data_IF_897432713592
#
_entry.id   IF_897432713592
#
_cell.length_a   1.000
_cell.length_b   1.000
_cell.length_c   1.000
_cell.angle_alpha   90.00
_cell.angle_beta   90.00
_cell.angle_gamma   90.00
#
_symmetry.space_group_name_H-M   'P 1'
#
loop_
_entity.id
_entity.type
_entity.pdbx_description
1 polymer ?
#
# COMPACT_ATOMS: atom_id res chain seq x y z
N UNK A 1 23.10 -47.24 -2.96
CA UNK A 1 24.31 -45.95 -3.00
C UNK A 1 23.61 -44.48 -3.34
N UNK A 2 23.24 -44.38 -4.62
CA UNK A 2 22.62 -43.32 -5.04
C UNK A 2 21.38 -43.18 -4.18
N UNK A 3 20.66 -43.89 -4.01
CA UNK A 3 19.75 -43.40 -3.54
C UNK A 3 19.28 -42.64 -2.31
N UNK A 4 20.52 -43.10 -1.41
CA UNK A 4 21.21 -42.21 -0.15
C UNK A 4 21.51 -40.90 -0.88
N UNK A 5 21.87 -40.53 -1.40
CA UNK A 5 22.93 -39.47 -2.00
C UNK A 5 21.80 -38.30 -2.57
N UNK A 6 20.81 -39.01 -3.26
CA UNK A 6 19.69 -38.32 -3.66
C UNK A 6 18.82 -37.57 -2.63
N UNK A 7 18.51 -38.70 -1.34
CA UNK A 7 17.55 -38.17 -0.31
C UNK A 7 18.46 -37.08 0.11
N UNK A 8 19.65 -37.03 0.64
CA UNK A 8 20.71 -36.50 1.38
C UNK A 8 20.71 -34.97 0.43
N UNK A 9 20.91 -35.18 -1.04
CA UNK A 9 20.50 -33.72 -1.84
C UNK A 9 19.77 -33.19 -1.73
N UNK A 10 18.14 -33.86 -1.93
CA UNK A 10 16.85 -33.17 -1.74
C UNK A 10 16.51 -32.36 -0.20
N UNK A 11 17.20 -33.15 0.20
CA UNK A 11 16.89 -32.61 1.82
C UNK A 11 17.41 -31.05 2.34
N UNK A 12 18.80 -31.35 1.85
CA UNK A 12 20.10 -30.28 1.37
C UNK A 12 19.44 -28.81 1.22
N UNK A 13 18.77 -29.19 -0.40
CA UNK A 13 18.01 -28.30 -1.22
C UNK A 13 16.92 -27.75 -0.32
N UNK A 14 16.23 -28.88 0.31
CA UNK A 14 14.81 -28.10 0.85
C UNK A 14 14.87 -27.28 2.57
N UNK A 15 16.09 -27.82 3.09
CA UNK A 15 16.88 -26.99 4.04
C UNK A 15 17.58 -25.73 3.85
N UNK A 16 18.31 -25.58 2.70
CA UNK A 16 18.99 -24.01 2.07
C UNK A 16 17.65 -23.32 1.57
N UNK A 17 16.77 -23.93 1.13
CA UNK A 17 15.52 -22.92 0.71
C UNK A 17 14.75 -22.56 1.97
N UNK A 18 14.70 -23.31 2.73
CA UNK A 18 14.28 -22.93 4.16
C UNK A 18 15.09 -22.16 5.11
N UNK A 19 16.01 -22.30 5.37
CA UNK A 19 16.73 -21.01 5.92
C UNK A 19 16.87 -19.81 5.19
N UNK A 20 16.72 -20.17 3.35
CA UNK A 20 16.77 -18.69 2.66
C UNK A 20 15.31 -17.87 2.95
N UNK A 21 14.42 -18.54 3.20
CA UNK A 21 13.07 -18.03 3.89
C UNK A 21 12.84 -17.45 4.95
N UNK A 22 13.82 -18.33 5.94
CA UNK A 22 14.13 -17.98 7.54
C UNK A 22 14.44 -16.25 7.50
N UNK A 23 13.36 -15.20 7.59
CA UNK A 23 14.27 -13.88 8.20
C UNK A 23 13.54 -13.95 9.66
N UNK A 24 14.80 -13.73 10.72
CA UNK A 24 14.54 -13.88 12.33
C UNK A 24 14.25 -12.23 12.18
N UNK A 25 14.14 -11.13 11.18
CA UNK A 25 13.68 -9.84 11.90
C UNK A 25 12.22 -9.45 11.69
N UNK A 26 11.54 -10.35 10.46
CA UNK A 26 10.34 -10.33 10.24
C UNK A 26 9.36 -11.69 10.89
N UNK A 27 8.67 -11.51 10.95
CA UNK A 27 7.16 -12.29 12.35
C UNK A 27 6.12 -12.55 11.91
N UNK A 28 5.01 -13.29 11.92
CA UNK A 28 3.67 -13.55 11.74
C UNK A 28 2.59 -12.87 12.90
N UNK A 29 2.31 -11.48 12.95
CA UNK A 29 1.05 -11.37 14.24
C UNK A 29 -0.18 -11.19 13.67
N UNK A 30 -1.14 -11.42 14.74
CA UNK A 30 -2.77 -12.00 14.44
C UNK A 30 -3.21 -10.19 14.74
N UNK A 31 -3.28 -9.47 13.94
CA UNK A 31 -4.28 -8.08 14.22
C UNK A 31 -5.39 -8.08 15.54
N UNK A 32 -5.63 -7.59 16.22
CA UNK A 32 -6.91 -7.44 16.98
C UNK A 32 -7.84 -6.50 16.66
N UNK A 33 -7.66 -5.61 15.39
CA UNK A 33 -8.84 -5.08 14.70
C UNK A 33 -9.41 -5.90 13.42
N UNK A 34 -9.08 -7.04 12.76
CA UNK A 34 -9.86 -7.10 11.88
C UNK A 34 -9.54 -8.89 12.19
N UNK A 35 -8.92 -10.36 13.13
CA UNK A 35 -7.91 -11.22 13.42
C UNK A 35 -7.56 -11.89 12.13
N UNK A 36 -6.65 -10.57 10.99
CA UNK A 36 -6.29 -11.30 10.11
C UNK A 36 -4.54 -11.08 10.63
N UNK A 37 -3.36 -11.93 9.83
CA UNK A 37 -2.11 -12.15 10.47
C UNK A 37 -1.40 -11.17 9.27
N UNK A 38 -0.40 -10.69 9.98
CA UNK A 38 0.63 -9.51 9.23
C UNK A 38 1.76 -9.90 9.36
N UNK A 39 2.62 -9.53 8.11
CA UNK A 39 4.15 -9.61 8.47
C UNK A 39 4.71 -8.04 9.23
N UNK A 40 5.43 -8.18 10.27
CA UNK A 40 5.53 -7.08 10.81
C UNK A 40 7.39 -7.25 11.47
N UNK A 41 7.76 -6.67 11.76
CA UNK A 41 9.12 -6.44 12.35
C UNK A 41 9.06 -7.20 13.86
N UNK A 42 10.16 -8.03 13.99
CA UNK A 42 10.08 -8.81 15.19
C UNK A 42 10.71 -7.88 16.71
N UNK A 43 9.83 -6.84 16.51
CA UNK A 43 10.22 -5.89 17.80
C UNK A 43 9.25 -5.77 18.75
N UNK A 44 9.69 -5.06 19.87
CA UNK A 44 8.48 -5.29 21.53
C UNK A 44 7.39 -4.86 20.91
N UNK A 45 7.03 -3.62 20.11
CA UNK A 45 5.58 -3.03 19.16
C UNK A 45 5.22 -3.61 18.39
N UNK A 46 5.38 -5.08 17.75
CA UNK A 46 4.89 -5.70 16.74
C UNK A 46 3.45 -5.78 16.83
N UNK A 47 2.85 -5.79 17.78
CA UNK A 47 1.41 -6.28 17.55
C UNK A 47 0.52 -4.64 17.36
N UNK A 48 1.36 -3.45 17.51
CA UNK A 48 0.84 -2.22 17.03
C UNK A 48 1.30 -1.86 15.54
N UNK A 49 2.13 -2.39 15.11
CA UNK A 49 2.18 -2.69 13.90
C UNK A 49 1.23 -3.57 12.89
N UNK A 50 0.55 -4.61 13.50
CA UNK A 50 0.34 -5.19 13.26
C UNK A 50 -1.71 -4.78 13.23
N UNK A 51 -1.83 -4.09 14.07
CA UNK A 51 -3.17 -3.45 14.62
C UNK A 51 -2.88 -2.33 13.46
N UNK A 52 -2.02 -1.42 13.16
CA UNK A 52 -1.86 -0.42 12.26
C UNK A 52 -1.93 -0.58 10.66
N UNK A 53 -1.55 -2.02 10.42
CA UNK A 53 -1.45 -2.74 9.17
C UNK A 53 -2.91 -3.14 8.78
N UNK A 54 -3.60 -3.19 9.98
CA UNK A 54 -5.04 -3.72 9.84
C UNK A 54 -6.17 -2.84 9.50
N UNK A 55 -5.79 -1.75 9.68
CA UNK A 55 -6.50 -0.57 10.16
C UNK A 55 -6.27 -0.03 8.85
N UNK A 56 -5.02 -0.25 8.23
CA UNK A 56 -4.96 0.58 6.79
C UNK A 56 -5.75 -0.66 5.15
N UNK A 57 -5.60 -1.61 5.65
CA UNK A 57 -5.95 -2.88 4.86
C UNK A 57 -7.82 -2.56 4.90
N UNK A 58 -8.12 -2.57 5.74
CA UNK A 58 -9.74 -2.34 6.13
C UNK A 58 -10.07 -1.35 5.52
N UNK A 59 -9.71 -0.07 5.47
CA UNK A 59 -9.84 1.36 4.57
C UNK A 59 -9.71 1.28 3.32
N UNK A 60 -8.24 0.33 2.73
CA UNK A 60 -8.19 0.52 1.33
C UNK A 60 -8.89 -1.04 0.86
N UNK A 61 -9.59 -1.98 1.51
CA UNK A 61 -10.75 -2.98 1.16
C UNK A 61 -11.48 -1.88 0.73
N UNK A 62 -12.46 -0.99 1.64
CA UNK A 62 -13.71 0.62 1.31
C UNK A 62 -13.16 0.59 0.64
N UNK A 63 -12.00 1.21 0.22
CA UNK A 63 -11.75 2.42 -1.09
C UNK A 63 -12.38 1.68 -2.59
N UNK A 64 -11.51 -0.09 -2.50
CA UNK A 64 -11.86 -0.72 -3.80
C UNK A 64 -13.20 -0.78 -3.75
N UNK A 65 -13.61 -1.11 -2.93
CA UNK A 65 -15.40 -1.49 -2.86
C UNK A 65 -15.91 -0.40 -3.47
N UNK A 66 -16.02 0.90 -3.14
CA UNK A 66 -16.47 2.21 -3.27
C UNK A 66 -15.77 2.34 -4.90
N UNK A 67 -15.34 2.41 -4.73
CA UNK A 67 -14.79 2.56 -6.71
C UNK A 67 -15.28 1.68 -7.62
N UNK A 68 -15.51 0.21 -7.25
CA UNK A 68 -15.93 -0.78 -7.92
C UNK A 68 -17.69 -0.67 -7.91
N UNK A 69 -18.04 -0.28 -6.79
CA UNK A 69 -19.42 0.37 -6.67
C UNK A 69 -20.07 1.45 -7.49
N UNK A 70 -18.85 2.22 -7.50
CA UNK A 70 -19.48 3.58 -8.30
C UNK A 70 -18.91 3.71 -9.52
N UNK A 71 -18.30 2.98 -10.48
CA UNK A 71 -17.37 3.37 -11.53
C UNK A 71 -17.84 2.00 -12.11
N UNK A 72 -17.24 0.63 -11.13
CA UNK A 72 -17.28 -0.53 -12.18
C UNK A 72 -16.44 -0.43 -13.07
N UNK A 73 -17.27 -1.22 -14.35
CA UNK A 73 -16.84 -1.65 -15.72
C UNK A 73 -16.88 -0.54 -16.28
N UNK A 74 -17.30 0.78 -15.78
CA UNK A 74 -17.28 2.22 -17.10
C UNK A 74 -15.35 2.75 -16.86
N UNK A 75 -14.75 2.57 -15.72
CA UNK A 75 -13.61 2.73 -15.72
C UNK A 75 -12.86 2.03 -15.65
N UNK A 76 -11.74 1.82 -16.83
CA UNK A 76 -10.70 0.45 -17.38
C UNK A 76 -9.54 0.69 -15.85
N UNK A 77 -9.01 1.97 -15.75
CA UNK A 77 -8.05 1.93 -14.49
C UNK A 77 -9.11 1.61 -13.21
N UNK A 78 -10.24 1.23 -13.02
CA UNK A 78 -10.70 1.13 -11.51
C UNK A 78 -11.00 -0.17 -11.47
N UNK A 79 -11.03 -1.06 -13.10
CA UNK A 79 -11.21 -2.06 -12.81
C UNK A 79 -9.65 -2.98 -13.08
N UNK A 80 -8.78 -2.23 -13.69
CA UNK A 80 -7.94 -2.62 -13.37
C UNK A 80 -7.25 -2.78 -11.99
N UNK A 81 -7.23 -1.72 -11.09
CA UNK A 81 -7.01 -1.60 -9.67
C UNK A 81 -7.74 -2.54 -8.60
N UNK A 82 -9.16 -2.96 -9.07
CA UNK A 82 -9.65 -3.74 -8.36
C UNK A 82 -9.19 -5.31 -8.95
N UNK A 83 -8.74 -5.33 -9.87
CA UNK A 83 -8.49 -7.01 -10.60
C UNK A 83 -6.96 -7.05 -9.72
N UNK A 84 -6.19 -6.00 -9.26
CA UNK A 84 -4.40 -6.14 -8.88
C UNK A 84 -4.31 -6.28 -7.55
N UNK A 85 -5.61 -5.36 -6.77
CA UNK A 85 -5.50 -5.78 -5.36
C UNK A 85 -6.34 -6.62 -5.07
N UNK A 86 -6.86 -7.95 -4.99
CA UNK A 86 -8.00 -9.13 -5.32
C UNK A 86 -6.94 -9.88 -4.48
N UNK A 87 -5.89 -10.09 -4.49
CA UNK A 87 -5.03 -11.17 -3.48
C UNK A 87 -3.67 -10.08 -3.08
N UNK A 88 -3.52 -8.91 -3.28
CA UNK A 88 -2.80 -8.31 -2.19
C UNK A 88 -2.48 -8.59 -1.06
N UNK A 89 -1.46 -8.01 -0.28
CA UNK A 89 -0.74 -8.76 0.88
C UNK A 89 -0.17 -6.90 1.58
N UNK A 90 -0.43 -6.62 2.72
CA UNK A 90 0.42 -5.44 3.63
C UNK A 90 1.18 -6.19 4.05
N UNK A 91 2.36 -5.71 4.11
CA UNK A 91 3.48 -5.83 5.25
C UNK A 91 3.96 -4.77 5.58
N UNK A 92 5.11 -4.92 6.33
CA UNK A 92 6.27 -3.83 6.99
C UNK A 92 7.52 -3.75 6.12
N UNK A 93 7.54 -2.80 5.93
CA UNK A 93 9.50 -2.93 5.38
C UNK A 93 10.41 -3.24 6.29
N UNK A 94 11.74 -3.91 5.93
CA UNK A 94 12.92 -3.68 6.64
C UNK A 94 13.71 -2.08 5.93
N UNK A 95 13.92 -1.56 7.71
CA UNK A 95 15.33 -0.79 7.50
C UNK A 95 16.18 -0.46 6.12
N UNK A 96 16.95 -1.79 5.93
CA UNK A 96 17.84 -2.03 4.90
C UNK A 96 17.18 -1.72 3.55
N UNK A 97 16.21 -1.72 3.10
CA UNK A 97 15.61 -1.59 1.88
C UNK A 97 16.21 -0.64 1.23
N UNK A 98 16.61 0.26 1.42
CA UNK A 98 17.10 2.00 0.99
C UNK A 98 15.81 2.52 0.69
N UNK A 99 14.46 1.78 0.17
CA UNK A 99 13.26 2.77 -0.17
C UNK A 99 12.32 3.05 1.01
N UNK A 100 11.35 3.45 0.95
CA UNK A 100 10.85 3.87 2.08
C UNK A 100 9.25 3.20 2.05
N UNK A 101 8.63 3.27 0.76
CA UNK A 101 7.73 2.08 0.83
C UNK A 101 7.20 1.91 -0.99
N UNK A 102 6.79 0.23 -1.41
CA UNK A 102 6.76 0.14 -2.45
C UNK A 102 5.69 -0.88 -2.49
N UNK A 103 5.28 -1.13 -3.83
CA UNK A 103 4.45 -2.44 -4.42
C UNK A 103 5.05 -3.17 -5.27
N UNK A 104 5.23 -4.36 -5.19
CA UNK A 104 5.93 -5.28 -5.84
C UNK A 104 4.43 -6.27 -6.81
N UNK A 105 4.93 -6.56 -8.06
CA UNK A 105 4.33 -7.42 -8.83
C UNK A 105 3.00 -6.62 -9.17
N UNK A 106 2.97 -5.12 -9.32
CA UNK A 106 1.81 -3.88 -9.69
C UNK A 106 0.88 -4.32 -8.53
N UNK A 107 1.00 -4.73 -7.55
CA UNK A 107 0.76 -4.36 -6.04
C UNK A 107 0.03 -6.03 -5.60
N UNK A 108 0.59 -7.09 -5.91
CA UNK A 108 0.24 -8.02 -5.69
C UNK A 108 0.64 -7.67 -3.93
N UNK A 109 1.81 -7.29 -3.32
CA UNK A 109 2.26 -7.28 -2.19
C UNK A 109 2.48 -5.28 -1.97
N UNK A 110 2.21 -5.03 -1.15
CA UNK A 110 1.87 -3.48 -0.20
C UNK A 110 3.38 -3.74 0.37
N UNK A 111 4.36 -3.11 0.73
CA UNK A 111 5.13 -3.18 1.86
C UNK A 111 5.32 -1.65 1.82
N UNK A 112 4.97 -1.38 3.35
CA UNK A 112 4.76 -0.30 4.00
C UNK A 112 6.45 0.41 5.02
N UNK A 113 6.86 1.21 5.13
CA UNK A 113 7.63 1.58 6.33
C UNK A 113 6.84 2.26 7.46
N UNK A 114 6.81 1.51 8.28
CA UNK A 114 5.74 2.45 9.67
C UNK A 114 6.23 3.10 10.58
N UNK A 115 7.81 2.66 10.25
CA UNK A 115 8.72 3.02 11.30
C UNK A 115 9.71 4.26 11.31
N UNK A 116 9.92 5.50 11.76
CA UNK A 116 10.98 6.68 11.44
C UNK A 116 11.99 6.08 11.23
N UNK A 117 12.97 6.47 10.64
CA UNK A 117 14.46 6.64 10.83
C UNK A 117 15.15 7.10 11.73
N UNK A 118 14.55 7.12 12.95
CA UNK A 118 15.38 7.59 14.19
C UNK A 118 16.02 6.55 15.24
N UNK A 119 16.64 6.65 16.31
CA UNK A 119 17.04 5.95 17.38
C UNK A 119 15.09 5.18 18.19
N UNK A 120 14.89 5.76 18.33
CA UNK A 120 13.55 5.07 18.80
C UNK A 120 12.50 4.30 18.05
N UNK A 121 12.66 4.57 16.57
CA UNK A 121 11.81 3.59 15.47
C UNK A 121 10.34 4.36 16.41
N UNK A 122 9.73 5.29 15.97
CA UNK A 122 8.37 5.46 16.35
C UNK A 122 7.60 5.20 15.31
N UNK A 123 6.60 4.57 15.76
CA UNK A 123 5.22 4.23 14.52
C UNK A 123 4.65 5.11 13.89
N UNK A 124 4.62 5.71 12.90
CA UNK A 124 3.73 6.69 12.49
C UNK A 124 2.76 6.81 12.60
N UNK A 125 1.74 7.81 12.56
CA UNK A 125 0.27 7.69 12.66
C UNK A 125 -0.31 6.87 11.68
N UNK A 126 -1.91 6.57 11.86
CA UNK A 126 -2.50 5.52 10.45
C UNK A 126 -2.62 7.27 9.21
N UNK A 127 -3.37 8.28 9.50
CA UNK A 127 -3.33 8.83 8.62
C UNK A 127 -2.11 9.51 7.66
N UNK A 128 -1.14 9.45 8.21
CA UNK A 128 0.21 9.50 7.15
C UNK A 128 0.53 8.34 6.58
N UNK A 129 0.13 7.01 7.48
CA UNK A 129 0.64 5.94 6.24
C UNK A 129 -0.01 5.90 5.80
N UNK A 130 -1.72 5.78 5.89
CA UNK A 130 -3.16 6.01 4.84
C UNK A 130 -2.54 7.18 3.69
N UNK A 131 -2.24 7.91 3.54
CA UNK A 131 -1.86 8.80 2.17
C UNK A 131 -0.56 7.87 1.84
N UNK A 132 0.52 7.51 2.55
CA UNK A 132 1.71 6.22 1.55
C UNK A 132 0.69 5.30 0.96
N UNK A 133 -0.03 4.36 1.48
CA UNK A 133 -0.98 3.64 1.01
C UNK A 133 -1.76 3.79 0.08
N UNK A 134 -2.08 4.88 -0.29
CA UNK A 134 -2.50 5.94 -1.41
C UNK A 134 -1.89 5.83 -2.39
N UNK A 135 -0.52 6.46 -1.74
CA UNK A 135 0.06 6.94 -3.06
C UNK A 135 0.71 5.04 -3.62
N UNK A 136 0.75 3.98 -3.03
CA UNK A 136 0.69 2.88 -3.51
C UNK A 136 -0.55 2.54 -4.19
N UNK A 137 -1.67 2.50 -4.45
CA UNK A 137 -2.74 2.41 -4.79
C UNK A 137 -2.56 2.78 -6.47
N UNK A 138 -2.56 4.02 -6.44
CA UNK A 138 -2.04 4.82 -7.42
C UNK A 138 -1.15 4.26 -8.41
N UNK A 139 -0.13 3.80 -8.03
CA UNK A 139 1.03 2.76 -8.77
C UNK A 139 0.28 1.71 -9.33
N UNK A 140 -0.55 0.94 -8.40
CA UNK A 140 -1.32 -0.18 -8.82
C UNK A 140 -3.11 0.53 -9.79
N UNK A 141 -3.08 1.19 -9.73
CA UNK A 141 -4.31 1.88 -11.12
C UNK A 141 -3.39 2.89 -12.21
N UNK A 142 -1.93 2.70 -12.17
CA UNK A 142 -1.31 3.27 -13.19
C UNK A 142 -0.49 1.73 -14.10
N UNK A 143 -0.48 2.14 -15.46
CA UNK A 143 -0.20 1.62 -16.22
C UNK A 143 1.42 1.54 -16.76
N UNK A 144 1.32 2.79 -16.50
CA UNK A 144 2.98 3.14 -17.16
C UNK A 144 3.94 2.84 -15.49
N UNK A 145 5.06 3.38 -15.98
CA UNK A 145 6.56 3.19 -14.77
C UNK A 145 6.64 5.07 -14.24
N UNK A 146 6.69 4.65 -12.69
CA UNK A 146 7.36 6.24 -12.65
C UNK A 146 5.85 7.30 -12.09
N UNK A 147 6.82 8.31 -11.79
CA UNK A 147 5.62 9.49 -11.20
C UNK A 147 5.49 10.18 -12.64
N UNK A 148 4.69 9.99 -13.73
CA UNK A 148 4.32 10.83 -14.76
C UNK A 148 3.01 11.50 -14.51
N UNK A 149 2.48 11.97 -15.31
CA UNK A 149 1.25 12.89 -15.57
C UNK A 149 -0.10 11.75 -15.36
N UNK A 150 -0.10 10.55 -15.76
CA UNK A 150 -0.92 9.05 -15.15
C UNK A 150 -1.02 9.19 -13.93
N UNK A 151 0.37 8.80 -13.59
CA UNK A 151 0.44 8.92 -11.83
C UNK A 151 -0.20 9.51 -11.25
N UNK A 152 0.28 11.07 -11.12
CA UNK A 152 -0.45 12.14 -10.48
C UNK A 152 -2.42 12.17 -10.96
N UNK A 153 -2.41 11.94 -11.80
CA UNK A 153 -3.76 11.83 -12.08
C UNK A 153 -4.95 11.03 -11.35
N UNK A 154 -4.48 9.59 -11.41
CA UNK A 154 -4.55 8.19 -10.73
C UNK A 154 -4.63 9.07 -9.05
N UNK A 155 -3.55 9.39 -8.95
CA UNK A 155 -3.34 9.78 -7.37
C UNK A 155 -3.92 11.01 -7.05
N UNK A 156 -4.71 12.30 -7.33
CA UNK A 156 -5.62 12.86 -7.10
C UNK A 156 -6.55 12.42 -6.99
N UNK A 157 -7.09 11.83 -8.03
CA UNK A 157 -8.36 11.05 -8.35
C UNK A 157 -8.92 9.95 -7.22
N UNK A 158 -8.14 9.35 -7.09
CA UNK A 158 -7.70 8.70 -5.53
C UNK A 158 -8.04 9.26 -4.26
N UNK A 159 -7.17 10.03 -3.76
CA UNK A 159 -7.25 11.51 -2.75
C UNK A 159 -8.57 11.67 -2.35
N UNK A 160 -9.05 12.75 -3.92
CA UNK A 160 -10.56 12.90 -3.72
C UNK A 160 -11.64 12.60 -3.03
N UNK A 161 -11.45 10.86 -3.59
CA UNK A 161 -12.27 9.85 -3.15
C UNK A 161 -12.22 9.25 -1.76
N UNK A 162 -11.28 8.72 -1.53
CA UNK A 162 -10.87 8.83 0.13
C UNK A 162 -11.20 9.91 1.02
N UNK A 163 -10.68 11.32 0.85
CA UNK A 163 -11.73 12.07 1.62
C UNK A 163 -12.62 12.08 1.70
N UNK A 164 -13.67 12.03 0.10
CA UNK A 164 -14.89 12.61 -0.01
C UNK A 164 -16.00 10.95 0.91
N UNK A 165 -14.98 10.18 0.68
CA UNK A 165 -15.46 8.64 1.47
C UNK A 165 -14.89 8.46 3.59
N UNK A 166 -14.32 9.33 3.68
CA UNK A 166 -14.07 9.42 5.00
C UNK A 166 -12.63 8.41 5.40
N UNK A 167 -11.71 8.02 3.83
CA UNK A 167 -11.05 7.27 4.30
C UNK A 167 -9.80 7.93 5.10
N UNK A 168 -9.32 8.74 4.58
CA UNK A 168 -8.45 10.06 4.89
C UNK A 168 -8.67 11.48 4.82
N UNK A 169 -7.69 11.74 6.05
CA UNK A 169 -8.13 13.05 6.71
C UNK A 169 -6.93 14.38 5.30
N UNK A 170 -7.46 14.58 4.82
CA UNK A 170 -6.02 15.88 3.97
C UNK A 170 -5.34 16.33 5.00
N UNK A 171 -3.98 16.61 4.57
CA UNK A 171 -3.27 17.37 5.09
C UNK A 171 -2.33 18.54 4.20
N UNK A 172 -2.37 19.55 4.42
CA UNK A 172 -1.29 20.55 3.48
C UNK A 172 0.33 20.41 4.06
N UNK A 173 0.99 19.03 3.62
CA UNK A 173 2.19 19.15 3.95
C UNK A 173 3.13 20.41 3.31
N UNK A 174 2.63 20.79 2.40
CA UNK A 174 3.52 22.29 1.85
C UNK A 174 3.95 22.94 3.61
N UNK A 175 2.75 23.27 4.45
CA UNK A 175 2.29 24.06 5.23
C UNK A 175 2.97 23.57 6.74
N UNK A 176 2.95 21.89 6.71
CA UNK A 176 3.11 21.30 7.98
C UNK A 176 3.46 19.87 7.43
N UNK A 177 4.71 20.07 6.63
CA UNK A 177 5.60 18.82 6.42
C UNK A 177 6.01 17.93 7.56
N UNK A 178 6.09 16.62 7.19
CA UNK A 178 5.88 15.42 8.04
C UNK A 178 6.92 14.48 7.76
N UNK A 179 7.81 14.20 9.11
CA UNK A 179 9.04 13.38 8.71
C UNK A 179 8.09 11.53 8.30
N UNK A 180 8.60 10.94 7.61
CA UNK A 180 7.98 9.55 7.29
C UNK A 180 9.35 8.59 6.99
N UNK A 181 9.81 7.54 7.44
CA UNK A 181 10.37 6.55 7.45
C UNK A 181 11.81 7.10 6.59
N UNK A 182 12.70 8.41 7.11
CA UNK A 182 13.70 9.13 6.94
C UNK A 182 13.53 9.91 5.70
N UNK A 183 12.30 10.48 4.96
CA UNK A 183 12.01 11.25 4.02
C UNK A 183 11.29 12.33 4.83
N UNK A 184 10.96 13.25 4.01
CA UNK A 184 10.23 14.44 4.84
C UNK A 184 9.07 14.27 3.45
N UNK A 185 7.86 14.50 3.94
CA UNK A 185 6.60 14.67 2.92
C UNK A 185 5.96 16.12 3.00
N UNK A 186 6.24 16.77 1.94
CA UNK A 186 6.07 18.28 1.76
C UNK A 186 5.13 18.67 0.75
N UNK A 187 4.88 17.66 -0.29
CA UNK A 187 3.58 17.80 -1.02
C UNK A 187 2.23 17.16 -0.93
N UNK A 188 1.29 17.94 -1.37
CA UNK A 188 0.08 17.42 -0.87
C UNK A 188 -0.99 17.98 -2.62
N UNK A 189 -0.57 16.91 -3.59
CA UNK A 189 -0.74 16.50 -4.67
C UNK A 189 -2.26 17.24 -5.31
N UNK A 190 -3.48 17.21 -4.19
CA UNK A 190 -4.25 17.79 -4.61
C UNK A 190 -4.80 18.59 -3.24
N UNK A 191 -5.23 20.01 -4.19
CA UNK A 191 -5.80 21.11 -3.36
C UNK A 191 -7.34 21.15 -3.07
N UNK A 192 -7.45 21.06 -1.56
CA UNK A 192 -9.03 21.49 -1.26
C UNK A 192 -9.79 21.22 -2.41
N UNK A 193 -9.69 22.98 -2.78
CA UNK A 193 -10.64 23.46 -3.93
C UNK A 193 -10.55 22.87 -5.38
N UNK A 194 -9.59 21.43 -5.28
CA UNK A 194 -10.16 20.83 -6.77
C UNK A 194 -10.43 19.29 -6.44
N UNK A 195 -11.09 19.13 -5.42
CA UNK A 195 -11.23 17.75 -4.93
C UNK A 195 -12.86 17.43 -6.20
N UNK A 196 -13.81 18.47 -6.11
CA UNK A 196 -14.70 18.35 -6.96
C UNK A 196 -14.59 18.36 -8.35
N UNK A 197 -13.43 18.42 -9.26
CA UNK A 197 -12.80 18.10 -10.62
C UNK A 197 -13.17 16.45 -10.77
N UNK A 198 -12.94 16.35 -9.39
CA UNK A 198 -12.59 14.19 -9.68
C UNK A 198 -13.90 13.37 -9.37
N UNK A 199 -14.78 14.13 -8.95
CA UNK A 199 -16.10 13.02 -8.59
C UNK A 199 -17.38 13.51 -9.70
N UNK A 200 -16.93 13.90 -11.04
CA UNK A 200 -17.69 13.58 -12.22
C UNK A 200 -17.21 12.63 -12.73
N UNK A 201 -17.93 11.65 -13.85
CA UNK A 201 -17.45 10.69 -14.40
C UNK A 201 -16.34 10.36 -15.15
N UNK A 202 -15.55 9.78 -15.10
CA UNK A 202 -14.41 9.11 -16.05
C UNK A 202 -14.45 10.11 -17.29
N UNK A 203 -12.94 10.44 -17.60
CA UNK A 203 -12.77 11.61 -18.57
C UNK A 203 -13.15 10.63 -20.02
N UNK A 204 -14.27 10.92 -20.66
CA UNK A 204 -14.88 10.38 -21.80
C UNK A 204 -14.30 10.49 -22.86
N UNK A 205 -13.59 9.39 -23.49
CA UNK A 205 -12.68 9.71 -25.02
C UNK A 205 -13.19 10.80 -25.81
N UNK A 206 -14.62 10.66 -26.10
CA UNK A 206 -15.95 11.65 -26.74
C UNK A 206 -17.32 11.64 -26.40
N UNK A 207 -17.76 12.78 -26.07
CA UNK A 207 -19.11 13.10 -25.88
C UNK A 207 -20.17 12.19 -27.27
N UNK A 208 -21.44 12.43 -26.61
CA UNK A 208 -21.87 12.54 -24.81
C UNK A 208 -21.72 11.98 -23.79
N UNK A 209 -21.21 12.05 -22.83
CA UNK A 209 -20.75 11.21 -22.03
C UNK A 209 -22.92 11.62 -21.17
N UNK A 210 -22.77 10.24 -21.07
CA UNK A 210 -24.31 9.67 -20.29
C UNK A 210 -23.53 9.28 -18.93
N UNK A 211 -24.43 9.87 -18.04
CA UNK A 211 -24.11 9.74 -16.67
C UNK A 211 -24.77 8.74 -16.05
#
# INVERSE_FOLDING_TARGET
>A
MYELLYVIAILSICGYIFYSWYNPKLVYVKSKIDDKTYVVRNVKNKQKAADLLAEISVRLHKLVDKFSEKYGNSDERVNLMSKRFKNHEIREALPKSGQTSYSLNKGERIVLCLRGRTKNETIADVNTIMFVALHEMAHIMTISVGHNQEFWDNFRFILAHAIKWDLYTPVDYKDSPKQYCGIKITESPLKKADSDKYFGCAPCKSPPCQC
#
